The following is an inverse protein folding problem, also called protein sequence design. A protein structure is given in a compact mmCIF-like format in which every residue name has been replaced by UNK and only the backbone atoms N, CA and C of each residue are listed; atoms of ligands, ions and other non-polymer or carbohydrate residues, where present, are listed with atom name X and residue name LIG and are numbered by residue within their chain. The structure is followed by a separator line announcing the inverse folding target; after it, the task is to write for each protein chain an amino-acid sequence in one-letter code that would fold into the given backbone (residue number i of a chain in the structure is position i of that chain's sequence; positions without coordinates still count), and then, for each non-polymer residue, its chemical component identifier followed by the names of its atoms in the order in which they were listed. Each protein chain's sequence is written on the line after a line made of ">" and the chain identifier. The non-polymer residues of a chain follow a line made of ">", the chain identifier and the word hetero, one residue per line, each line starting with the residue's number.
data_IF_785862991908
#
_entry.id   IF_785862991908
#
_cell.length_a   1.000
_cell.length_b   1.000
_cell.length_c   1.000
_cell.angle_alpha   90.00
_cell.angle_beta   90.00
_cell.angle_gamma   90.00
#
_symmetry.space_group_name_H-M   'P 1'
#
loop_
_entity.id
_entity.type
_entity.pdbx_description
1 polymer ?
#
# COMPACT_ATOMS: atom_id res chain seq x y z
N UNK A 1 -36.68 -40.37 -13.08
CA UNK A 1 -35.41 -39.36 -12.44
C UNK A 1 -35.78 -37.69 -12.70
N UNK A 2 -36.03 -37.20 -11.94
CA UNK A 2 -36.65 -35.50 -11.85
C UNK A 2 -34.95 -34.58 -11.96
N UNK A 3 -34.80 -34.40 -13.51
CA UNK A 3 -33.02 -33.77 -13.50
C UNK A 3 -33.85 -32.18 -13.63
N UNK A 4 -34.62 -31.82 -13.43
CA UNK A 4 -35.15 -30.32 -12.59
C UNK A 4 -33.89 -30.06 -11.77
N UNK A 5 -33.36 -31.09 -11.02
CA UNK A 5 -32.99 -30.57 -9.45
C UNK A 5 -31.68 -30.13 -10.01
N UNK A 6 -31.36 -31.56 -11.29
CA UNK A 6 -29.78 -31.02 -11.16
C UNK A 6 -29.18 -29.83 -12.23
N UNK A 7 -29.96 -29.08 -12.54
CA UNK A 7 -29.91 -27.93 -13.15
C UNK A 7 -29.95 -27.01 -12.40
N UNK A 8 -30.18 -26.51 -11.17
CA UNK A 8 -29.95 -25.97 -9.60
C UNK A 8 -28.85 -26.03 -9.31
N UNK A 9 -28.79 -27.41 -9.03
CA UNK A 9 -27.71 -27.76 -8.27
C UNK A 9 -25.68 -27.50 -8.15
N UNK A 10 -25.61 -27.56 -10.03
CA UNK A 10 -23.99 -27.69 -10.30
C UNK A 10 -23.78 -26.40 -10.30
N UNK A 11 -24.59 -25.50 -11.00
CA UNK A 11 -23.97 -24.15 -10.69
C UNK A 11 -23.57 -23.54 -9.42
N UNK A 12 -24.63 -23.59 -8.24
CA UNK A 12 -24.49 -23.59 -6.79
C UNK A 12 -23.17 -24.16 -6.37
N UNK A 13 -22.77 -25.21 -7.05
CA UNK A 13 -21.88 -25.79 -6.65
C UNK A 13 -20.31 -25.21 -7.02
N UNK A 14 -20.92 -24.66 -8.44
CA UNK A 14 -19.44 -24.24 -8.77
C UNK A 14 -19.41 -22.61 -8.73
N UNK A 15 -20.24 -22.06 -7.75
CA UNK A 15 -20.22 -20.99 -7.48
C UNK A 15 -19.19 -20.68 -6.25
N UNK A 16 -17.72 -19.98 -7.02
CA UNK A 16 -16.46 -19.92 -6.58
C UNK A 16 -16.57 -17.96 -5.75
N UNK A 17 -16.47 -17.79 -4.65
CA UNK A 17 -16.30 -16.53 -3.98
C UNK A 17 -15.27 -15.87 -5.09
N UNK A 18 -15.28 -14.41 -5.50
CA UNK A 18 -14.40 -13.85 -6.26
C UNK A 18 -13.52 -13.28 -5.07
N UNK A 19 -13.07 -13.75 -4.36
CA UNK A 19 -11.58 -13.33 -3.40
C UNK A 19 -10.84 -11.99 -4.41
N UNK A 20 -11.19 -10.99 -3.98
CA UNK A 20 -10.45 -9.81 -4.16
C UNK A 20 -9.26 -9.35 -3.10
N UNK A 21 -8.65 -10.58 -2.95
CA UNK A 21 -6.95 -10.65 -1.80
C UNK A 21 -6.17 -9.70 -2.86
N UNK A 22 -6.27 -8.17 -2.35
CA UNK A 22 -5.10 -7.55 -3.04
C UNK A 22 -5.05 -6.52 -1.72
N UNK A 23 -4.08 -6.96 -0.68
CA UNK A 23 -3.45 -6.64 0.13
C UNK A 23 -1.95 -5.43 0.00
N UNK A 24 -2.37 -4.39 -0.27
CA UNK A 24 -1.71 -3.41 -0.22
C UNK A 24 -0.75 -2.77 1.43
N UNK A 25 -0.34 -3.17 1.90
CA UNK A 25 0.52 -2.57 3.23
C UNK A 25 1.50 -2.29 2.52
N UNK A 26 1.59 -0.38 2.93
CA UNK A 26 2.65 0.37 2.47
C UNK A 26 3.12 0.25 4.23
N UNK A 27 4.73 0.40 3.95
CA UNK A 27 5.79 1.15 4.74
C UNK A 27 6.69 2.01 4.12
N UNK A 28 6.74 2.91 5.20
CA UNK A 28 7.97 3.91 4.92
C UNK A 28 8.30 5.12 5.61
N UNK A 29 9.11 5.68 6.38
CA UNK A 29 9.35 6.77 7.16
C UNK A 29 9.42 7.95 6.72
N UNK A 30 8.59 9.10 6.58
CA UNK A 30 8.42 10.49 6.21
C UNK A 30 9.96 10.83 7.16
N UNK A 31 11.06 11.99 6.46
CA UNK A 31 11.75 12.60 7.14
C UNK A 31 12.51 13.79 6.17
N UNK A 32 12.05 14.50 7.32
CA UNK A 32 12.62 15.90 6.68
C UNK A 32 12.55 17.00 7.77
N UNK A 33 13.82 17.59 7.59
CA UNK A 33 14.66 18.48 8.63
C UNK A 33 15.20 19.88 7.52
N UNK A 34 15.44 20.46 9.05
CA UNK A 34 16.15 22.15 8.69
C UNK A 34 17.12 22.28 9.40
N UNK A 35 18.22 22.14 8.16
CA UNK A 35 19.64 22.16 8.82
C UNK A 35 20.50 23.61 8.85
N UNK A 36 20.70 24.23 10.21
CA UNK A 36 21.17 25.24 10.71
C UNK A 36 22.97 24.70 10.55
N UNK A 37 23.64 25.65 9.76
CA UNK A 37 25.33 25.92 9.73
C UNK A 37 25.41 27.52 10.30
N UNK A 38 26.42 27.13 10.95
CA UNK A 38 26.45 28.68 11.87
C UNK A 38 27.76 29.36 10.96
N UNK A 39 28.65 28.62 10.17
CA UNK A 39 29.64 28.83 9.56
C UNK A 39 29.66 27.85 8.10
N UNK A 40 29.66 28.17 7.11
CA UNK A 40 29.82 27.46 5.71
C UNK A 40 30.76 29.10 4.85
N UNK A 41 32.15 29.12 4.70
CA UNK A 41 33.10 29.45 4.45
C UNK A 41 33.47 31.26 5.29
N UNK A 42 32.54 31.44 6.20
CA UNK A 42 32.36 32.19 7.18
C UNK A 42 31.01 33.06 7.04
N UNK A 43 29.98 32.46 6.54
CA UNK A 43 28.72 32.50 6.94
C UNK A 43 27.95 31.91 7.38
N UNK A 44 26.59 31.99 7.84
CA UNK A 44 25.57 31.22 8.06
C UNK A 44 24.68 30.26 6.84
N UNK A 45 24.39 29.58 7.03
CA UNK A 45 23.31 29.02 6.04
C UNK A 45 22.48 28.02 6.34
N UNK A 46 21.36 28.18 5.62
CA UNK A 46 19.90 27.14 5.90
C UNK A 46 19.56 26.04 5.11
N UNK A 47 19.03 24.88 5.70
CA UNK A 47 18.89 24.05 4.03
C UNK A 47 17.89 23.37 4.85
N UNK A 48 17.40 22.56 3.40
CA UNK A 48 16.71 20.99 3.95
C UNK A 48 17.03 20.42 3.51
N UNK A 49 16.79 19.00 4.58
CA UNK A 49 17.64 18.14 4.54
C UNK A 49 16.54 16.86 4.78
N UNK A 50 17.16 15.72 3.90
CA UNK A 50 16.61 14.59 4.52
C UNK A 50 16.86 13.06 4.25
N UNK A 51 16.57 12.20 4.65
CA UNK A 51 17.20 11.13 4.87
C UNK A 51 18.72 10.76 5.76
N UNK A 52 18.95 11.10 6.93
CA UNK A 52 19.21 11.19 7.78
C UNK A 52 19.37 9.32 8.31
#
# INVERSE_FOLDING_TARGET
>A
MNWRLAFVAIPALCAAPAFAQSNVTLYGLVDAGIDYTNNVGGHSAWQMASGF
#
